data_IF_810887814385
#
_entry.id   IF_810887814385
#
_cell.length_a   1.000
_cell.length_b   1.000
_cell.length_c   1.000
_cell.angle_alpha   90.00
_cell.angle_beta   90.00
_cell.angle_gamma   90.00
#
_symmetry.space_group_name_H-M   'P 1'
#
loop_
_entity.id
_entity.type
_entity.pdbx_description
1 polymer ?
#
# COMPACT_ATOMS: atom_id res chain seq x y z
N UNK A 1 -32.95 -1.64 11.05
CA UNK A 1 -32.06 -1.15 12.13
C UNK A 1 -31.57 -2.14 13.36
N UNK A 2 -32.54 -2.91 13.61
CA UNK A 2 -32.27 -3.96 15.27
C UNK A 2 -30.72 -4.65 14.43
N UNK A 3 -30.32 -5.17 13.56
CA UNK A 3 -29.67 -5.97 13.27
C UNK A 3 -28.03 -5.35 13.02
N UNK A 4 -28.45 -3.95 12.22
CA UNK A 4 -26.85 -2.85 12.07
C UNK A 4 -26.47 -2.47 13.02
N UNK A 5 -27.69 -2.07 14.10
CA UNK A 5 -27.09 -1.41 15.41
C UNK A 5 -26.58 -2.30 16.43
N UNK A 6 -27.03 -3.77 16.25
CA UNK A 6 -26.34 -4.21 17.11
C UNK A 6 -24.60 -4.68 16.17
N UNK A 7 -24.75 -4.91 15.10
CA UNK A 7 -23.63 -4.95 14.38
C UNK A 7 -22.73 -3.85 14.96
N UNK A 8 -23.00 -2.36 14.83
CA UNK A 8 -22.34 -1.61 15.18
C UNK A 8 -21.38 -1.52 16.72
N UNK A 9 -22.47 -1.60 17.57
CA UNK A 9 -22.32 -2.15 19.22
C UNK A 9 -20.65 -3.68 18.76
N UNK A 10 -21.35 -4.43 18.44
CA UNK A 10 -20.47 -5.65 18.19
C UNK A 10 -18.49 -5.40 17.43
N UNK A 11 -18.84 -4.11 16.74
CA UNK A 11 -17.88 -3.26 16.30
C UNK A 11 -17.10 -2.35 17.19
N UNK A 12 -17.76 -1.65 17.86
CA UNK A 12 -16.98 -0.99 19.14
C UNK A 12 -16.55 -1.53 19.95
N UNK A 13 -17.09 -2.89 20.78
CA UNK A 13 -16.37 -4.24 21.49
C UNK A 13 -15.18 -4.84 21.21
N UNK A 14 -15.09 -4.79 19.48
CA UNK A 14 -14.07 -5.36 19.38
C UNK A 14 -12.66 -4.35 18.91
N UNK A 15 -13.26 -2.89 18.82
CA UNK A 15 -11.91 -1.60 19.13
C UNK A 15 -10.59 -2.04 19.65
N UNK A 16 -10.85 -2.00 21.07
CA UNK A 16 -9.98 -1.82 21.92
C UNK A 16 -9.04 -3.72 21.84
N UNK A 17 -9.85 -4.66 21.88
CA UNK A 17 -9.26 -6.08 21.26
C UNK A 17 -8.20 -6.38 20.84
N UNK A 18 -7.22 -6.90 21.18
CA UNK A 18 -5.70 -7.23 20.56
C UNK A 18 -6.08 -7.97 19.06
N UNK A 19 -4.93 -8.26 18.27
CA UNK A 19 -5.31 -9.12 17.10
C UNK A 19 -5.84 -10.65 17.12
N UNK A 20 -5.61 -11.14 18.38
CA UNK A 20 -6.05 -12.43 18.49
C UNK A 20 -7.74 -12.64 18.86
N UNK A 21 -8.17 -11.96 19.77
CA UNK A 21 -9.98 -12.00 20.10
C UNK A 21 -10.33 -11.10 18.68
N UNK A 22 -9.71 -10.15 18.36
CA UNK A 22 -10.45 -9.75 17.13
C UNK A 22 -10.71 -11.08 15.87
N UNK A 23 -9.53 -11.46 15.74
CA UNK A 23 -9.68 -12.64 15.21
C UNK A 23 -11.05 -13.73 15.52
N UNK A 24 -11.07 -13.94 16.49
CA UNK A 24 -11.83 -14.88 17.22
C UNK A 24 -13.50 -14.37 17.33
N UNK A 25 -13.78 -12.94 17.65
CA UNK A 25 -14.93 -12.29 17.34
C UNK A 25 -15.11 -12.21 16.08
N UNK A 26 -14.27 -12.11 14.93
CA UNK A 26 -14.96 -11.72 13.45
C UNK A 26 -15.12 -13.25 13.07
N UNK A 27 -14.48 -14.39 13.39
CA UNK A 27 -14.80 -15.75 12.92
C UNK A 27 -16.26 -16.25 13.45
N UNK A 28 -16.61 -15.54 14.61
CA UNK A 28 -17.88 -15.48 15.48
C UNK A 28 -19.36 -14.53 14.66
N UNK A 29 -18.78 -14.37 14.10
CA UNK A 29 -19.68 -13.20 13.32
C UNK A 29 -20.85 -14.43 12.22
N UNK A 30 -22.34 -13.98 12.10
CA UNK A 30 -23.11 -14.79 11.12
C UNK A 30 -22.94 -14.22 10.25
N UNK A 31 -23.28 -14.93 8.91
CA UNK A 31 -23.44 -14.17 7.48
C UNK A 31 -23.67 -12.91 7.26
N UNK A 32 -24.83 -12.28 7.74
CA UNK A 32 -25.31 -11.47 7.86
C UNK A 32 -23.71 -10.20 8.24
N UNK A 33 -23.60 -10.34 9.45
CA UNK A 33 -22.60 -9.37 10.03
C UNK A 33 -21.34 -9.55 9.07
N UNK A 34 -21.00 -10.81 8.70
CA UNK A 34 -19.50 -10.74 7.92
C UNK A 34 -19.64 -10.16 6.61
N UNK A 35 -21.32 -10.24 5.75
CA UNK A 35 -21.50 -9.96 4.44
C UNK A 35 -21.47 -8.07 4.42
N UNK A 36 -22.18 -7.75 5.61
CA UNK A 36 -22.00 -6.20 6.20
C UNK A 36 -20.66 -5.64 6.00
N UNK A 37 -19.51 -5.98 6.91
CA UNK A 37 -18.35 -5.73 7.57
C UNK A 37 -17.67 -5.67 5.88
N UNK A 38 -18.18 -6.95 4.95
CA UNK A 38 -17.56 -7.18 3.77
C UNK A 38 -17.73 -6.07 3.14
N UNK A 39 -18.83 -5.87 3.08
CA UNK A 39 -19.19 -4.58 2.29
C UNK A 39 -18.64 -3.11 2.94
N UNK A 40 -18.46 -2.82 3.96
CA UNK A 40 -17.68 -2.26 4.47
C UNK A 40 -16.15 -1.75 3.68
N UNK A 41 -15.79 -2.90 3.88
CA UNK A 41 -14.21 -2.86 3.77
C UNK A 41 -14.02 -3.57 2.25
N UNK A 42 -14.60 -4.14 1.03
CA UNK A 42 -14.59 -3.79 -0.52
C UNK A 42 -13.96 -3.00 -1.26
N UNK A 43 -13.24 -2.90 -1.46
CA UNK A 43 -12.59 -1.66 -2.35
C UNK A 43 -13.11 -1.41 -3.50
N UNK A 44 -13.69 -2.20 -3.87
CA UNK A 44 -14.38 -1.82 -5.51
C UNK A 44 -16.02 -1.61 -5.52
N UNK A 45 -16.37 -1.40 -4.12
CA UNK A 45 -17.58 -1.03 -3.66
C UNK A 45 -17.57 0.54 -3.24
N UNK A 46 -18.44 1.29 -4.19
CA UNK A 46 -18.31 3.08 -3.68
C UNK A 46 -20.00 3.10 -3.69
N UNK A 47 -20.13 4.21 -2.81
CA UNK A 47 -21.16 4.53 -2.44
C UNK A 47 -21.66 6.06 -3.05
N UNK A 48 -20.59 6.58 -3.38
CA UNK A 48 -20.22 7.66 -4.16
C UNK A 48 -20.92 9.33 -3.15
N UNK A 49 -21.70 9.23 -2.57
CA UNK A 49 -21.95 10.04 -1.61
C UNK A 49 -20.99 10.15 -0.13
N UNK A 50 -20.41 11.36 -0.41
CA UNK A 50 -19.36 11.83 0.37
C UNK A 50 -19.37 13.43 1.55
N UNK A 51 -20.15 14.20 0.78
CA UNK A 51 -20.98 14.82 1.70
C UNK A 51 -22.84 14.96 1.92
N UNK A 52 -23.18 14.85 3.14
CA UNK A 52 -24.66 14.95 3.14
C UNK A 52 -24.93 15.71 4.37
N UNK A 53 -26.45 16.55 4.74
CA UNK A 53 -26.98 16.74 5.39
C UNK A 53 -26.87 16.10 6.96
N UNK A 54 -26.53 16.01 7.63
CA UNK A 54 -27.05 15.08 8.93
C UNK A 54 -27.82 15.43 9.98
N UNK A 55 -29.21 15.63 10.09
CA UNK A 55 -30.23 15.61 10.75
C UNK A 55 -30.04 15.39 12.43
N UNK A 56 -30.69 15.63 13.14
CA UNK A 56 -30.98 15.33 14.51
C UNK A 56 -31.45 14.10 14.68
N UNK A 57 -30.46 13.11 15.71
CA UNK A 57 -31.05 11.54 15.36
C UNK A 57 -32.58 11.87 16.33
N UNK A 58 -33.35 10.41 15.84
CA UNK A 58 -34.14 10.31 16.30
C UNK A 58 -34.01 9.88 17.32
N UNK A 59 -35.27 9.40 18.37
CA UNK A 59 -34.89 8.24 19.80
C UNK A 59 -34.91 6.89 19.23
N UNK A 60 -35.64 6.47 18.26
CA UNK A 60 -35.38 5.15 17.81
C UNK A 60 -35.45 5.34 16.55
N UNK A 61 -34.63 4.41 15.54
CA UNK A 61 -34.97 4.21 14.14
C UNK A 61 -35.77 4.08 13.73
N UNK A 62 -36.33 4.08 13.01
CA UNK A 62 -37.87 3.84 11.73
C UNK A 62 -37.29 2.89 10.77
N UNK A 63 -35.91 2.84 9.87
CA UNK A 63 -35.94 1.97 8.65
C UNK A 63 -35.71 0.41 9.16
N UNK A 64 -36.03 -0.34 8.06
CA UNK A 64 -35.79 -1.60 8.20
C UNK A 64 -34.48 -1.91 8.38
N UNK A 65 -33.40 -3.05 8.70
CA UNK A 65 -32.48 -3.43 8.00
C UNK A 65 -32.64 -3.40 6.74
N UNK A 66 -33.46 -4.27 6.02
CA UNK A 66 -33.43 -4.21 4.47
C UNK A 66 -33.89 -3.05 3.72
N UNK A 67 -34.06 -2.19 4.07
CA UNK A 67 -34.25 -0.67 3.89
C UNK A 67 -33.01 0.23 3.23
N UNK A 68 -32.31 0.20 4.62
CA UNK A 68 -30.54 0.28 4.64
C UNK A 68 -29.89 -0.13 3.54
N UNK A 69 -29.68 -1.47 3.76
CA UNK A 69 -29.31 -2.64 2.78
C UNK A 69 -29.42 -2.28 1.42
N UNK A 70 -31.09 -2.05 0.64
CA UNK A 70 -31.30 -1.78 -0.58
C UNK A 70 -30.95 -0.43 -1.18
N UNK A 71 -30.57 0.71 -0.11
CA UNK A 71 -30.31 1.84 -0.52
C UNK A 71 -28.69 2.19 -0.72
N UNK A 72 -28.04 1.35 0.18
CA UNK A 72 -26.36 0.69 0.14
C UNK A 72 -26.25 0.20 -1.36
N UNK A 73 -27.49 -0.62 -2.10
CA UNK A 73 -27.14 -1.82 -3.46
C UNK A 73 -27.45 -0.63 -4.17
N UNK A 74 -27.92 0.41 -3.82
CA UNK A 74 -28.41 0.99 -4.88
C UNK A 74 -27.37 2.28 -4.93
N UNK A 75 -26.86 2.70 -4.49
CA UNK A 75 -25.48 3.50 -4.06
C UNK A 75 -24.68 2.48 -4.59
N UNK A 76 -24.21 1.65 -4.43
CA UNK A 76 -23.29 0.42 -4.85
C UNK A 76 -23.02 0.11 -6.29
N UNK A 77 -24.35 -0.22 -7.06
CA UNK A 77 -24.52 -0.52 -8.72
C UNK A 77 -24.63 0.83 -9.26
N UNK A 78 -24.58 2.07 -8.85
CA UNK A 78 -24.51 3.43 -9.70
C UNK A 78 -25.46 3.52 -10.45
N UNK A 79 -27.11 2.82 -9.44
CA UNK A 79 -28.29 3.12 -10.42
C UNK A 79 -28.86 4.43 -9.53
N UNK A 80 -28.42 4.67 -8.25
CA UNK A 80 -28.74 6.12 -7.39
C UNK A 80 -27.13 6.43 -7.58
N UNK A 81 -27.14 7.90 -7.97
CA UNK A 81 -26.17 8.92 -8.16
C UNK A 81 -26.52 10.26 -7.64
N UNK A 82 -25.06 11.19 -7.97
CA UNK A 82 -25.35 12.72 -7.91
C UNK A 82 -26.31 13.27 -7.07
N UNK A 83 -27.29 14.48 -7.15
CA UNK A 83 -28.13 14.86 -6.03
C UNK A 83 -29.33 13.75 -5.42
N UNK A 84 -29.79 12.86 -6.27
CA UNK A 84 -30.58 12.13 -6.46
C UNK A 84 -30.31 11.25 -4.69
N UNK A 85 -28.98 10.66 -5.10
CA UNK A 85 -28.35 10.11 -3.86
C UNK A 85 -28.16 10.61 -2.97
N UNK A 86 -27.72 12.07 -3.02
CA UNK A 86 -27.72 12.76 -1.63
C UNK A 86 -29.00 12.91 -0.71
N UNK A 87 -29.69 13.27 -1.53
CA UNK A 87 -31.19 13.33 -1.24
C UNK A 87 -31.92 12.03 -0.24
N UNK A 88 -31.26 10.95 -0.83
CA UNK A 88 -32.04 9.92 -0.20
C UNK A 88 -30.80 9.32 0.79
N UNK A 89 -30.03 9.63 0.92
CA UNK A 89 -28.76 9.51 2.11
C UNK A 89 -30.00 10.62 3.55
N UNK A 90 -29.99 11.68 3.08
CA UNK A 90 -30.10 12.62 3.89
C UNK A 90 -31.75 12.02 4.61
N UNK A 91 -32.48 11.77 3.30
CA UNK A 91 -33.75 11.32 4.49
C UNK A 91 -33.58 10.16 4.75
N UNK A 92 -32.81 9.10 4.23
CA UNK A 92 -32.31 8.00 5.26
C UNK A 92 -32.00 8.09 6.79
N UNK A 93 -30.71 9.02 6.58
CA UNK A 93 -30.14 9.64 7.94
C UNK A 93 -30.86 10.25 8.99
N UNK A 94 -32.35 11.37 8.56
CA UNK A 94 -33.19 11.93 8.96
C UNK A 94 -34.35 11.42 9.69
N UNK A 95 -34.41 9.95 9.65
CA UNK A 95 -35.19 8.50 9.95
C UNK A 95 -34.38 7.82 11.03
N UNK A 96 -32.86 7.70 11.64
CA UNK A 96 -33.07 7.01 12.02
C UNK A 96 -31.92 7.69 13.58
N UNK A 97 -31.65 6.81 14.45
CA UNK A 97 -31.33 6.93 15.79
C UNK A 97 -29.85 7.49 15.63
N UNK A 98 -29.11 7.63 16.94
CA UNK A 98 -27.71 8.31 16.73
C UNK A 98 -27.30 6.86 16.23
N UNK A 99 -27.13 5.75 16.60
CA UNK A 99 -26.62 4.59 16.83
C UNK A 99 -26.58 4.13 15.26
N UNK A 100 -27.79 4.29 14.20
CA UNK A 100 -28.11 4.21 13.02
C UNK A 100 -27.73 5.00 12.32
N UNK A 101 -27.28 6.23 12.37
CA UNK A 101 -26.64 7.18 11.81
C UNK A 101 -24.85 6.79 11.84
N UNK A 102 -24.37 6.19 13.00
CA UNK A 102 -22.59 6.02 13.08
C UNK A 102 -22.64 4.94 12.10
N UNK A 103 -23.37 3.76 11.91
CA UNK A 103 -23.15 2.47 11.53
C UNK A 103 -23.49 2.99 9.84
N UNK A 104 -24.49 3.29 9.55
CA UNK A 104 -24.99 3.71 8.16
C UNK A 104 -23.58 4.92 7.84
N UNK A 105 -23.04 5.82 8.64
CA UNK A 105 -21.93 6.69 8.30
C UNK A 105 -20.82 5.84 7.83
N UNK A 106 -20.57 4.86 8.73
CA UNK A 106 -19.39 3.89 8.38
C UNK A 106 -19.31 2.91 7.43
N UNK A 107 -20.02 2.81 6.75
CA UNK A 107 -20.38 2.33 5.27
C UNK A 107 -19.68 3.53 4.40
N UNK A 108 -20.55 4.45 4.54
CA UNK A 108 -20.12 5.65 4.10
C UNK A 108 -18.63 5.92 3.55
N UNK A 109 -18.07 5.91 4.56
CA UNK A 109 -16.84 5.94 5.02
C UNK A 109 -15.46 4.63 4.59
N UNK A 110 -16.43 3.99 4.28
CA UNK A 110 -15.72 2.50 3.88
C UNK A 110 -14.73 2.05 5.20
N UNK A 111 -15.14 2.48 6.36
CA UNK A 111 -14.67 1.87 7.52
C UNK A 111 -15.22 1.56 8.92
N UNK A 112 -15.05 0.55 9.36
CA UNK A 112 -16.38 -0.32 10.11
C UNK A 112 -15.27 0.25 11.51
N UNK A 113 -14.34 1.32 11.78
CA UNK A 113 -13.80 1.56 13.09
C UNK A 113 -13.83 0.96 14.04
N UNK A 114 -13.25 -0.64 13.81
CA UNK A 114 -13.00 -1.03 14.68
C UNK A 114 -11.48 -1.93 15.33
N UNK A 115 -10.36 -1.22 13.85
CA UNK A 115 -9.01 -1.66 14.28
C UNK A 115 -8.48 -3.03 13.70
N UNK A 116 -9.17 -3.22 12.49
CA UNK A 116 -8.76 -4.49 11.86
C UNK A 116 -9.43 -3.86 10.52
N UNK A 117 -8.69 -4.56 9.54
CA UNK A 117 -8.58 -4.84 7.75
C UNK A 117 -9.05 -6.06 7.02
N UNK A 118 -8.86 -5.96 5.56
CA UNK A 118 -9.26 -7.04 5.06
C UNK A 118 -8.69 -8.47 5.26
N UNK A 119 -7.68 -8.14 5.36
CA UNK A 119 -6.04 -9.61 5.59
C UNK A 119 -6.67 -9.99 7.11
N UNK A 120 -7.22 -9.59 8.23
CA UNK A 120 -7.68 -10.09 9.43
C UNK A 120 -8.85 -11.04 9.35
N UNK A 121 -9.65 -10.06 8.41
CA UNK A 121 -11.35 -11.12 7.79
C UNK A 121 -11.28 -11.89 7.02
N UNK A 122 -10.32 -11.98 5.97
CA UNK A 122 -10.14 -12.94 5.12
C UNK A 122 -9.28 -14.26 5.42
N UNK A 123 -8.82 -14.23 7.10
CA UNK A 123 -8.06 -15.28 7.64
C UNK A 123 -9.72 -16.07 8.38
N UNK A 124 -10.70 -15.63 8.47
CA UNK A 124 -11.84 -16.38 9.19
C UNK A 124 -13.35 -16.46 8.41
N UNK A 125 -13.23 -15.22 7.64
CA UNK A 125 -14.31 -15.16 7.01
C UNK A 125 -14.93 -16.32 5.83
N UNK A 126 -15.82 -16.55 5.72
CA UNK A 126 -16.49 -18.10 4.52
C UNK A 126 -16.11 -17.20 3.12
N UNK A 127 -16.49 -16.25 3.12
CA UNK A 127 -16.20 -15.59 1.63
C UNK A 127 -15.20 -14.22 1.88
N UNK A 128 -14.07 -13.98 0.66
CA UNK A 128 -13.25 -13.49 1.23
C UNK A 128 -13.57 -12.55 0.31
N UNK A 129 -12.77 -11.31 1.09
CA UNK A 129 -13.31 -9.83 0.58
C UNK A 129 -12.10 -10.08 -0.08
N UNK A 130 -12.61 -9.34 -1.77
CA UNK A 130 -11.46 -8.70 -2.39
C UNK A 130 -10.50 -7.86 -2.06
N UNK A 131 -9.15 -8.04 -2.44
CA UNK A 131 -8.29 -7.11 -2.45
C UNK A 131 -7.65 -6.20 -3.55
N UNK A 132 -7.76 -4.88 -3.00
CA UNK A 132 -6.95 -3.97 -3.93
C UNK A 132 -5.66 -4.49 -4.24
N UNK A 133 -5.25 -4.99 -5.60
CA UNK A 133 -3.94 -5.20 -5.78
C UNK A 133 -3.23 -4.94 -6.66
N UNK A 134 -1.94 -4.93 -6.83
CA UNK A 134 -1.11 -3.84 -8.23
C UNK A 134 -0.21 -5.01 -8.57
N UNK A 135 0.51 -4.87 -9.58
CA UNK A 135 1.42 -5.65 -9.88
C UNK A 135 2.74 -5.19 -8.97
N UNK A 136 3.68 -5.75 -9.13
CA UNK A 136 4.64 -5.56 -8.00
C UNK A 136 6.27 -6.19 -8.31
N UNK A 137 7.39 -5.70 -8.49
CA UNK A 137 8.49 -6.28 -8.67
C UNK A 137 9.26 -7.28 -7.59
N UNK A 138 9.91 -8.49 -8.29
CA UNK A 138 10.90 -9.08 -7.55
C UNK A 138 11.73 -8.82 -6.99
N UNK A 139 12.90 -9.11 -6.45
CA UNK A 139 14.26 -8.75 -5.96
C UNK A 139 15.04 -9.47 -7.12
N UNK A 140 15.79 -9.09 -7.89
CA UNK A 140 16.63 -9.37 -8.83
C UNK A 140 17.59 -10.41 -7.87
N UNK A 141 18.52 -9.82 -7.09
CA UNK A 141 19.71 -10.09 -6.31
C UNK A 141 19.02 -11.28 -5.57
N UNK A 142 19.51 -12.25 -5.17
CA UNK A 142 19.07 -13.29 -4.12
C UNK A 142 19.53 -12.54 -2.73
N UNK A 143 18.69 -13.05 -1.53
CA UNK A 143 19.16 -12.80 -0.35
C UNK A 143 20.46 -13.11 0.04
N UNK A 144 21.28 -12.15 0.50
CA UNK A 144 22.63 -12.20 1.00
C UNK A 144 23.79 -12.06 -0.11
N UNK A 145 23.39 -12.06 -1.31
CA UNK A 145 24.21 -11.81 -2.58
C UNK A 145 25.15 -10.67 -2.32
N UNK A 146 26.55 -10.69 -2.37
CA UNK A 146 27.31 -9.31 -2.31
C UNK A 146 27.74 -9.13 -3.89
N UNK A 147 27.68 -7.98 -4.17
CA UNK A 147 29.12 -7.46 -5.47
C UNK A 147 30.33 -8.19 -5.59
N UNK A 148 30.57 -9.22 -6.73
CA UNK A 148 29.74 -8.46 -7.69
C UNK A 148 28.21 -9.32 -8.11
N UNK A 149 27.25 -9.16 -8.33
CA UNK A 149 26.15 -10.08 -8.21
C UNK A 149 26.19 -10.72 -9.97
N UNK A 150 25.53 -12.23 -9.48
CA UNK A 150 25.24 -12.95 -10.40
C UNK A 150 24.01 -12.66 -11.12
N UNK A 151 24.35 -13.07 -12.49
CA UNK A 151 22.91 -12.88 -13.51
C UNK A 151 21.71 -13.97 -13.31
N UNK A 152 20.91 -13.13 -12.71
CA UNK A 152 19.62 -14.30 -12.23
C UNK A 152 19.10 -14.90 -13.44
N UNK A 153 18.93 -16.06 -13.33
CA UNK A 153 18.88 -17.30 -14.60
C UNK A 153 17.26 -16.83 -15.08
N UNK A 154 16.48 -16.62 -14.04
CA UNK A 154 14.67 -16.39 -14.26
C UNK A 154 14.90 -14.84 -15.16
N UNK A 155 15.79 -13.97 -15.29
CA UNK A 155 15.62 -12.37 -15.64
C UNK A 155 15.83 -12.64 -17.99
N UNK A 156 15.07 -11.95 -18.31
CA UNK A 156 15.08 -12.62 -19.57
C UNK A 156 15.62 -10.76 -20.33
N UNK A 157 16.19 -10.72 -20.91
CA UNK A 157 16.69 -9.75 -21.87
C UNK A 157 16.32 -9.46 -23.59
N UNK A 158 16.13 -7.98 -24.18
CA UNK A 158 16.25 -7.24 -23.31
C UNK A 158 15.17 -6.81 -22.35
N UNK A 159 15.00 -5.86 -21.61
CA UNK A 159 14.49 -5.27 -20.64
C UNK A 159 14.17 -3.72 -20.51
N UNK A 160 12.91 -3.45 -20.04
CA UNK A 160 12.52 -1.85 -20.23
C UNK A 160 13.13 -1.50 -18.62
N UNK A 161 13.91 -0.80 -18.85
CA UNK A 161 14.39 -0.44 -16.98
C UNK A 161 14.45 1.56 -17.15
N UNK A 162 14.24 1.75 -15.97
CA UNK A 162 13.96 2.83 -15.30
C UNK A 162 14.89 2.80 -13.91
N UNK A 163 14.67 4.25 -13.47
CA UNK A 163 15.16 4.63 -11.85
C UNK A 163 13.61 4.07 -11.08
N UNK A 164 14.34 3.29 -10.17
CA UNK A 164 13.78 3.42 -8.94
C UNK A 164 13.54 4.13 -7.90
N UNK A 165 12.26 4.65 -8.16
CA UNK A 165 11.77 5.93 -7.40
C UNK A 165 11.78 5.93 -6.29
N UNK A 166 12.21 6.45 -4.70
CA UNK A 166 11.49 6.69 -3.87
C UNK A 166 10.93 7.03 -3.12
N UNK A 167 9.74 7.18 -3.67
CA UNK A 167 8.12 7.62 -3.27
C UNK A 167 7.31 6.97 -2.45
N UNK A 168 6.12 7.36 -3.01
CA UNK A 168 4.66 6.67 -2.43
C UNK A 168 4.20 6.05 -3.54
N UNK A 169 4.07 4.74 -3.86
CA UNK A 169 2.78 4.14 -4.95
C UNK A 169 1.54 4.62 -4.82
N UNK A 170 1.36 5.67 -5.78
CA UNK A 170 0.11 6.08 -6.20
C UNK A 170 -0.69 5.49 -7.32
N UNK A 171 -2.17 4.95 -7.09
CA UNK A 171 -2.54 4.42 -8.22
C UNK A 171 -3.72 5.61 -8.75
N UNK A 172 -3.26 6.19 -9.94
CA UNK A 172 -4.54 7.05 -9.84
C UNK A 172 -5.78 6.57 -10.91
N UNK A 173 -7.13 6.15 -10.05
CA UNK A 173 -8.25 6.05 -10.96
C UNK A 173 -9.26 6.90 -11.76
N UNK A 174 -9.44 6.99 -13.17
CA UNK A 174 -10.17 7.76 -13.37
C UNK A 174 -11.33 7.38 -14.36
N UNK A 175 -12.58 8.04 -13.85
CA UNK A 175 -14.05 7.39 -14.34
C UNK A 175 -14.46 8.82 -15.18
N UNK A 176 -14.22 8.47 -16.67
CA UNK A 176 -14.30 9.64 -17.41
C UNK A 176 -15.82 10.45 -17.38
N UNK A 177 -16.48 9.15 -17.62
CA UNK A 177 -18.31 9.97 -17.94
C UNK A 177 -18.53 10.25 -16.37
N UNK A 178 -18.00 9.72 -15.55
CA UNK A 178 -18.53 10.59 -14.06
C UNK A 178 -17.87 11.85 -13.75
N UNK A 179 -16.77 12.09 -14.23
CA UNK A 179 -15.44 12.99 -14.21
C UNK A 179 -14.75 12.73 -12.64
N UNK A 180 -15.20 11.46 -12.63
CA UNK A 180 -14.00 11.45 -11.25
C UNK A 180 -13.03 10.46 -11.33
N UNK A 181 -11.85 11.00 -10.42
CA UNK A 181 -10.74 10.76 -10.21
C UNK A 181 -10.51 10.81 -8.55
N UNK A 182 -9.71 9.03 -8.78
CA UNK A 182 -9.45 8.81 -7.07
C UNK A 182 -7.56 8.98 -6.81
N UNK A 183 -7.03 9.42 -6.50
CA UNK A 183 -6.05 8.81 -5.92
C UNK A 183 -5.63 7.63 -4.64
N UNK A 184 -5.24 6.79 -5.13
CA UNK A 184 -5.37 5.36 -4.30
C UNK A 184 -3.88 5.03 -3.74
N UNK A 185 -3.62 4.82 -2.55
CA UNK A 185 -2.34 3.89 -2.46
C UNK A 185 -2.42 2.24 -2.97
N UNK A 186 -1.34 2.15 -2.92
CA UNK A 186 -1.19 0.40 -3.42
C UNK A 186 -1.90 -0.64 -3.01
N UNK A 187 -2.39 -0.03 -1.58
CA UNK A 187 -3.62 -1.19 -1.14
C UNK A 187 -4.80 -0.62 -1.01
N UNK A 188 -5.54 0.06 -2.30
CA UNK A 188 -6.53 1.08 -2.32
C UNK A 188 -7.28 2.25 -1.10
N UNK A 189 -6.08 2.45 -0.12
CA UNK A 189 -6.58 3.57 0.67
C UNK A 189 -6.48 4.86 0.03
N UNK A 190 -7.12 5.73 0.31
CA UNK A 190 -7.65 7.05 -0.47
C UNK A 190 -6.08 8.00 -0.30
N UNK A 191 -5.70 8.67 -1.50
CA UNK A 191 -4.75 9.86 -1.17
C UNK A 191 -5.52 11.25 -1.39
N UNK A 192 -5.59 11.97 -0.21
CA UNK A 192 -6.33 12.91 -1.18
C UNK A 192 -5.61 14.13 -1.38
N UNK A 193 -4.23 14.21 -1.06
CA UNK A 193 -3.22 15.25 -0.79
C UNK A 193 -2.81 15.74 -2.54
N UNK A 194 -3.37 14.64 -3.01
CA UNK A 194 -3.17 14.82 -4.67
C UNK A 194 -3.94 15.64 -5.44
N UNK A 195 -5.09 15.96 -4.85
CA UNK A 195 -6.12 16.05 -5.37
C UNK A 195 -5.89 17.71 -6.01
N UNK A 196 -4.89 18.16 -6.06
CA UNK A 196 -5.53 19.28 -7.11
C UNK A 196 -4.48 19.07 -8.18
N UNK A 197 -4.28 17.46 -8.73
CA UNK A 197 -3.76 16.68 -9.68
C UNK A 197 -5.19 16.05 -10.43
N UNK A 198 -6.07 16.51 -9.96
CA UNK A 198 -7.36 15.46 -10.60
C UNK A 198 -7.44 16.03 -11.82
N UNK A 199 -7.87 17.52 -12.30
CA UNK A 199 -8.17 18.30 -13.40
C UNK A 199 -7.09 17.33 -14.40
N UNK A 200 -5.61 17.42 -14.62
CA UNK A 200 -5.10 17.11 -15.46
C UNK A 200 -5.11 15.71 -15.52
N UNK A 201 -5.19 14.76 -14.21
CA UNK A 201 -5.27 13.31 -14.67
C UNK A 201 -7.11 12.83 -15.63
N UNK A 202 -7.93 13.66 -15.22
CA UNK A 202 -9.07 13.58 -15.56
C UNK A 202 -8.99 13.82 -17.38
N UNK A 203 -8.01 14.75 -17.89
CA UNK A 203 -7.92 15.22 -19.19
C UNK A 203 -6.80 13.94 -19.57
N UNK A 204 -6.00 13.67 -19.28
CA UNK A 204 -5.26 12.28 -19.16
C UNK A 204 -5.88 11.10 -19.85
N UNK A 205 -6.73 10.78 -18.43
CA UNK A 205 -8.20 9.81 -19.32
C UNK A 205 -9.24 10.02 -20.30
N UNK A 206 -9.10 11.30 -20.55
CA UNK A 206 -10.32 11.66 -21.96
C UNK A 206 -9.31 11.49 -23.16
N UNK A 207 -7.69 11.56 -23.46
CA UNK A 207 -7.49 11.42 -24.01
C UNK A 207 -6.82 9.85 -24.22
N UNK A 208 -7.37 8.82 -23.25
CA UNK A 208 -6.61 7.39 -23.22
C UNK A 208 -8.15 6.77 -23.97
N UNK A 209 -8.70 7.60 -24.31
CA UNK A 209 -10.33 6.77 -24.98
C UNK A 209 -11.23 6.29 -23.98
N UNK A 210 -10.62 5.55 -22.77
CA UNK A 210 -11.25 4.75 -21.83
C UNK A 210 -12.18 5.27 -20.85
N UNK A 211 -13.45 4.46 -20.91
CA UNK A 211 -14.30 5.24 -20.30
C UNK A 211 -13.95 4.89 -18.42
N UNK A 212 -13.13 4.03 -18.13
CA UNK A 212 -12.68 3.45 -16.76
C UNK A 212 -11.15 3.67 -16.71
N UNK A 213 -10.05 3.65 -16.24
CA UNK A 213 -9.12 3.63 -16.79
C UNK A 213 -7.80 3.79 -15.10
N UNK A 214 -7.04 3.30 -14.95
CA UNK A 214 -5.99 3.24 -13.61
C UNK A 214 -4.79 3.77 -14.07
N UNK A 215 -4.06 4.19 -13.59
CA UNK A 215 -3.02 4.64 -14.16
C UNK A 215 -1.99 4.78 -13.16
N UNK A 216 -1.06 3.77 -12.80
CA UNK A 216 -0.03 3.33 -11.61
C UNK A 216 1.29 3.91 -12.18
N UNK A 217 1.59 4.98 -10.92
CA UNK A 217 2.58 5.37 -10.39
C UNK A 217 3.60 5.59 -9.01
N UNK A 218 4.42 6.53 -9.37
CA UNK A 218 4.75 6.98 -8.06
C UNK A 218 4.86 8.25 -8.02
N UNK A 219 4.21 8.65 -6.71
CA UNK A 219 4.56 10.17 -5.73
C UNK A 219 5.50 10.27 -5.48
N UNK A 220 5.95 11.13 -5.73
CA UNK A 220 7.19 12.02 -5.12
C UNK A 220 7.34 13.36 -4.45
N UNK A 221 8.05 13.61 -3.46
CA UNK A 221 7.82 15.20 -2.76
C UNK A 221 9.74 15.18 -1.72
N UNK A 222 10.46 15.71 -2.68
CA UNK A 222 12.08 15.67 -2.14
C UNK A 222 12.28 14.21 -1.94
N UNK A 223 12.79 14.43 -0.62
CA UNK A 223 13.05 13.11 0.27
C UNK A 223 12.23 11.86 -0.01
N UNK A 224 12.57 10.29 0.45
CA UNK A 224 11.60 9.21 0.74
C UNK A 224 10.55 9.93 2.28
N UNK A 225 10.99 10.41 2.77
CA UNK A 225 10.51 10.87 4.77
C UNK A 225 10.03 11.79 4.21
N UNK A 226 9.98 13.37 3.70
CA UNK A 226 8.55 13.67 3.03
C UNK A 226 8.11 13.71 2.27
N UNK A 227 8.09 12.71 1.26
CA UNK A 227 7.29 12.19 0.18
C UNK A 227 6.22 11.47 1.23
N UNK A 228 6.61 10.36 1.59
CA UNK A 228 5.82 9.91 2.70
C UNK A 228 4.73 10.41 3.84
N UNK A 229 5.47 11.67 4.14
CA UNK A 229 4.88 12.81 5.21
C UNK A 229 3.85 13.47 4.53
N UNK A 230 4.73 14.24 3.37
CA UNK A 230 3.30 14.98 2.68
C UNK A 230 2.60 13.97 1.85
N UNK A 231 2.13 13.13 1.45
CA UNK A 231 1.41 12.38 0.64
C UNK A 231 0.40 11.61 1.45
N UNK A 232 0.36 11.26 3.07
CA UNK A 232 -0.19 10.61 3.63
C UNK A 232 -0.93 11.55 4.78
N UNK A 233 -0.52 12.93 4.57
CA UNK A 233 -1.80 14.31 4.94
C UNK A 233 -2.89 13.83 4.86
N UNK A 234 -3.93 13.70 5.51
CA UNK A 234 -5.41 13.64 5.42
C UNK A 234 -5.84 15.02 4.86
N UNK A 235 -6.40 15.36 3.93
CA UNK A 235 -6.75 17.03 3.92
C UNK A 235 -5.86 17.96 3.56
N UNK A 236 -4.72 17.70 3.29
CA UNK A 236 -3.57 18.64 3.21
C UNK A 236 -2.87 18.83 1.67
N UNK A 237 -3.34 19.33 0.34
CA UNK A 237 -2.46 19.51 -0.33
C UNK A 237 -0.98 19.21 -0.78
N UNK A 238 -0.68 18.47 -0.84
CA UNK A 238 0.77 18.13 -1.41
C UNK A 238 1.63 18.76 -2.33
N UNK A 239 1.43 19.97 -1.94
CA UNK A 239 2.53 21.26 -3.12
C UNK A 239 3.72 21.04 -3.38
N UNK A 240 3.89 20.85 -4.67
CA UNK A 240 5.33 20.86 -4.78
C UNK A 240 5.06 18.95 -5.15
N UNK A 241 4.09 17.79 -4.70
CA UNK A 241 4.37 16.74 -4.97
C UNK A 241 4.51 16.57 -6.77
N UNK A 242 5.06 15.50 -7.25
CA UNK A 242 5.31 14.59 -7.96
C UNK A 242 4.78 13.62 -8.84
N UNK A 243 3.47 13.10 -9.62
CA UNK A 243 3.49 12.10 -10.22
C UNK A 243 3.96 11.51 -10.91
N UNK A 244 4.45 10.74 -11.00
CA UNK A 244 5.36 9.86 -12.39
C UNK A 244 4.44 8.67 -12.68
N UNK A 245 3.93 8.80 -13.58
CA UNK A 245 3.09 7.50 -14.33
C UNK A 245 4.02 6.90 -15.23
N UNK A 246 4.08 5.24 -14.76
CA UNK A 246 4.89 4.62 -15.28
C UNK A 246 4.09 3.08 -16.17
N UNK A 247 2.98 3.09 -15.56
CA UNK A 247 2.12 2.07 -16.77
C UNK A 247 0.58 2.52 -16.69
N UNK A 248 0.05 1.61 -16.75
CA UNK A 248 -1.93 1.55 -16.78
C UNK A 248 -2.23 0.51 -16.73
N UNK A 249 -3.53 0.55 -16.22
CA UNK A 249 -4.33 -0.94 -16.56
C UNK A 249 -5.76 -0.58 -16.41
N UNK A 250 -6.77 -1.65 -16.81
CA UNK A 250 -8.14 -1.11 -17.31
C UNK A 250 -8.40 -2.80 -15.93
N UNK A 251 -9.82 -1.66 -15.53
CA UNK A 251 -10.74 -2.46 -14.65
C UNK A 251 -10.61 -4.26 -14.73
N UNK A 252 -11.51 -3.99 -16.23
CA UNK A 252 -11.78 -5.66 -16.63
C UNK A 252 -10.59 -6.69 -16.59
N UNK A 253 -9.28 -6.14 -16.52
CA UNK A 253 -7.93 -7.02 -16.67
C UNK A 253 -7.95 -7.64 -15.49
N UNK A 254 -8.08 -6.99 -14.17
CA UNK A 254 -8.29 -7.45 -12.55
C UNK A 254 -9.00 -9.25 -13.12
N UNK A 255 -10.08 -9.10 -13.42
CA UNK A 255 -11.09 -10.36 -13.33
C UNK A 255 -9.90 -11.35 -14.73
N UNK A 256 -9.99 -10.82 -15.57
CA UNK A 256 -9.12 -11.64 -16.89
C UNK A 256 -7.50 -12.14 -15.95
N UNK A 257 -7.14 -11.45 -15.18
CA UNK A 257 -5.27 -12.09 -14.89
C UNK A 257 -5.26 -12.73 -14.57
N UNK A 258 -6.25 -13.93 -13.95
CA UNK A 258 -5.90 -15.78 -13.95
C UNK A 258 -6.25 -16.41 -14.83
N UNK A 259 -6.29 -15.80 -15.76
CA UNK A 259 -6.78 -16.69 -16.50
C UNK A 259 -5.42 -16.88 -18.08
N UNK A 260 -5.60 -18.32 -18.46
CA UNK A 260 -3.95 -18.31 -19.19
C UNK A 260 -4.28 -17.71 -20.66
N UNK A 261 -5.67 -17.27 -20.99
CA UNK A 261 -5.73 -16.68 -22.55
C UNK A 261 -5.06 -15.36 -21.72
N UNK A 262 -5.77 -14.54 -21.25
CA UNK A 262 -5.06 -13.28 -20.34
C UNK A 262 -3.69 -12.65 -20.68
N UNK A 263 -2.73 -13.85 -20.29
CA UNK A 263 -1.30 -14.39 -20.36
C UNK A 263 -0.59 -14.18 -21.49
N UNK A 264 -1.27 -14.81 -22.48
CA UNK A 264 -0.89 -15.06 -23.59
C UNK A 264 -0.84 -13.81 -24.49
N UNK A 265 -2.71 -13.31 -24.52
CA UNK A 265 -3.24 -11.92 -25.39
C UNK A 265 -3.14 -11.14 -24.68
N UNK A 266 -3.45 -10.64 -23.46
CA UNK A 266 -3.13 -9.53 -23.14
C UNK A 266 -2.27 -8.35 -23.54
N UNK A 267 -2.48 -7.05 -23.44
CA UNK A 267 -1.60 -5.82 -23.70
C UNK A 267 -0.37 -5.93 -22.95
N UNK A 268 0.87 -6.25 -23.69
CA UNK A 268 2.19 -6.27 -23.41
C UNK A 268 2.65 -4.90 -23.04
N UNK A 269 3.79 -5.02 -21.91
CA UNK A 269 4.13 -3.54 -21.36
C UNK A 269 4.49 -2.79 -22.47
N UNK A 270 5.38 -3.11 -23.66
CA UNK A 270 5.85 -2.10 -24.81
C UNK A 270 4.78 -1.59 -25.57
N UNK A 271 3.70 -1.95 -25.20
CA UNK A 271 2.40 -1.59 -25.82
C UNK A 271 1.62 -0.42 -25.04
N UNK A 272 1.54 -0.82 -23.65
CA UNK A 272 0.96 0.17 -22.33
C UNK A 272 2.11 1.35 -22.87
N UNK A 273 3.19 1.12 -22.60
CA UNK A 273 4.07 2.07 -22.52
C UNK A 273 4.17 3.31 -23.83
N UNK A 274 3.86 2.53 -24.90
CA UNK A 274 3.91 3.26 -26.12
C UNK A 274 2.38 3.99 -26.28
N UNK A 275 1.28 3.73 -25.56
CA UNK A 275 0.40 4.42 -25.13
C UNK A 275 0.49 5.20 -24.52
N UNK A 276 0.90 5.26 -23.25
CA UNK A 276 1.36 6.03 -22.36
C UNK A 276 2.22 7.32 -23.24
N UNK A 277 3.36 7.10 -23.57
CA UNK A 277 3.86 8.19 -24.72
C UNK A 277 2.91 9.23 -25.50
N UNK A 278 1.95 8.22 -26.50
CA UNK A 278 0.93 8.77 -27.22
C UNK A 278 0.14 9.90 -26.40
N UNK A 279 -0.60 9.41 -25.44
CA UNK A 279 -1.76 10.10 -24.56
C UNK A 279 -0.70 11.17 -24.02
N UNK A 280 0.66 11.16 -23.19
CA UNK A 280 1.30 12.58 -23.28
C UNK A 280 2.10 13.05 -24.21
N UNK A 281 2.34 12.92 -25.13
CA UNK A 281 2.45 13.69 -26.40
C UNK A 281 1.37 14.75 -26.35
N UNK A 282 0.13 14.22 -26.30
CA UNK A 282 -1.12 14.69 -26.76
C UNK A 282 -2.10 15.66 -25.42
N UNK A 283 -1.04 15.66 -24.31
CA UNK A 283 -1.51 16.77 -23.57
C UNK A 283 -0.57 17.98 -24.42
N UNK A 284 -1.61 18.94 -23.60
CA UNK A 284 -1.09 20.82 -23.97
C UNK A 284 -0.20 21.02 -23.87
N UNK A 285 0.72 20.69 -24.10
CA UNK A 285 2.21 21.33 -24.36
C UNK A 285 3.14 21.16 -22.63
N UNK A 286 4.15 22.06 -22.49
CA UNK A 286 4.74 22.19 -21.14
C UNK A 286 4.04 22.42 -20.16
N UNK A 287 2.95 23.31 -20.40
CA UNK A 287 2.06 24.24 -19.24
C UNK A 287 0.76 22.74 -18.82
N UNK A 288 1.03 21.63 -19.21
CA UNK A 288 -0.19 20.65 -18.65
C UNK A 288 -0.48 20.25 -17.63
N UNK A 289 0.57 20.08 -16.80
CA UNK A 289 0.84 19.86 -15.48
C UNK A 289 1.99 19.43 -15.24
N UNK A 290 2.69 20.72 -14.66
CA UNK A 290 4.20 20.43 -14.38
C UNK A 290 4.45 19.10 -13.27
N UNK A 291 3.56 18.77 -12.65
CA UNK A 291 3.92 17.82 -11.41
C UNK A 291 2.85 16.42 -11.83
N UNK A 292 2.62 16.04 -13.19
CA UNK A 292 2.85 15.52 -13.80
C UNK A 292 3.28 14.58 -14.80
N UNK A 293 4.11 13.67 -14.59
CA UNK A 293 5.23 13.27 -15.55
C UNK A 293 4.83 11.62 -16.15
N UNK A 294 5.09 11.15 -17.62
CA UNK A 294 5.79 10.08 -17.84
C UNK A 294 7.02 10.13 -17.30
N UNK A 295 7.24 8.68 -16.64
CA UNK A 295 8.43 7.93 -16.41
C UNK A 295 9.34 7.50 -16.82
N UNK A 296 10.73 8.25 -17.11
CA UNK A 296 11.82 8.26 -18.13
C UNK A 296 11.88 6.31 -17.84
N UNK A 297 11.94 6.32 -19.11
CA UNK A 297 12.14 4.46 -19.33
C UNK A 297 13.33 4.54 -20.93
N UNK A 298 14.00 3.37 -20.55
CA UNK A 298 14.80 2.84 -21.69
C UNK A 298 15.19 1.20 -21.62
N UNK A 299 15.97 0.81 -22.87
CA UNK A 299 16.11 -0.49 -22.73
C UNK A 299 17.52 -0.86 -22.42
N UNK A 300 17.76 -2.27 -21.67
CA UNK A 300 18.94 -2.80 -20.73
C UNK A 300 18.76 -3.89 -21.82
N UNK A 301 19.91 -4.34 -22.28
CA UNK A 301 20.09 -5.30 -23.08
C UNK A 301 21.05 -6.74 -22.52
N UNK A 302 21.54 -6.10 -21.43
CA UNK A 302 22.04 -7.71 -20.52
C UNK A 302 22.19 -7.51 -18.79
N UNK A 303 22.69 -8.25 -18.40
CA UNK A 303 23.01 -8.61 -16.78
C UNK A 303 24.21 -7.38 -16.58
N UNK A 304 25.13 -7.15 -17.22
CA UNK A 304 25.88 -6.16 -17.20
C UNK A 304 25.60 -4.47 -16.99
N UNK A 305 25.04 -4.66 -18.38
CA UNK A 305 24.41 -3.09 -18.39
C UNK A 305 23.39 -2.60 -17.45
N UNK A 306 22.43 -3.78 -16.29
CA UNK A 306 21.80 -3.48 -15.32
C UNK A 306 22.68 -3.18 -14.71
N UNK A 307 23.31 -4.18 -14.27
CA UNK A 307 24.51 -3.70 -12.51
C UNK A 307 25.41 -2.33 -13.06
N UNK A 308 25.70 -2.14 -14.33
CA UNK A 308 26.57 -1.15 -14.35
C UNK A 308 25.29 0.03 -13.92
N UNK A 309 24.07 0.55 -14.73
CA UNK A 309 23.08 1.24 -14.32
C UNK A 309 22.85 1.54 -13.10
N UNK A 310 22.41 0.28 -12.22
CA UNK A 310 22.67 0.25 -11.00
C UNK A 310 23.67 1.24 -10.18
N UNK A 311 25.08 0.46 -10.21
CA UNK A 311 25.86 1.20 -10.00
C UNK A 311 26.06 2.81 -9.90
N UNK A 312 25.62 3.24 -11.37
CA UNK A 312 25.52 4.48 -11.79
C UNK A 312 24.38 5.59 -10.99
N UNK A 313 23.20 4.58 -10.61
CA UNK A 313 22.13 5.64 -9.42
C UNK A 313 22.32 5.35 -7.76
N UNK A 314 23.30 4.36 -7.43
CA UNK A 314 24.02 4.42 -6.41
C UNK A 314 24.60 5.86 -6.28
N UNK A 315 25.60 5.79 -7.29
CA UNK A 315 26.61 7.01 -7.14
C UNK A 315 26.00 8.55 -7.58
N UNK A 316 24.91 8.28 -7.76
CA UNK A 316 24.20 9.31 -7.74
C UNK A 316 23.24 9.89 -6.73
N UNK A 317 23.23 8.78 -5.36
CA UNK A 317 22.85 8.53 -4.16
C UNK A 317 20.86 8.39 -4.82
N UNK A 318 20.80 7.77 -5.76
CA UNK A 318 19.22 7.17 -5.87
C UNK A 318 18.80 5.85 -5.54
N UNK A 319 17.87 5.48 -5.51
CA UNK A 319 16.97 4.17 -4.51
C UNK A 319 17.76 3.05 -5.32
N UNK A 320 17.39 2.64 -6.57
CA UNK A 320 18.46 1.48 -7.73
C UNK A 320 17.79 1.53 -9.05
N UNK A 321 17.78 0.24 -9.58
CA UNK A 321 17.08 0.19 -10.98
C UNK A 321 16.34 -0.78 -11.08
N UNK A 322 15.07 -0.43 -11.41
CA UNK A 322 14.09 -1.20 -12.39
C UNK A 322 13.89 -1.89 -13.52
N UNK A 323 14.40 -3.21 -13.46
CA UNK A 323 13.95 -3.45 -14.88
C UNK A 323 12.74 -4.54 -15.10
N UNK A 324 11.60 -3.97 -16.75
CA UNK A 324 10.60 -5.07 -16.94
C UNK A 324 10.85 -5.61 -18.01
N UNK A 325 10.27 -7.04 -18.03
CA UNK A 325 9.81 -7.51 -19.27
C UNK A 325 9.25 -6.73 -20.29
N UNK A 326 9.32 -6.54 -21.32
CA UNK A 326 8.83 -5.71 -22.40
C UNK A 326 7.62 -7.08 -23.13
N UNK A 327 7.71 -7.65 -22.77
CA UNK A 327 6.34 -8.83 -23.65
C UNK A 327 5.34 -9.32 -22.36
N UNK A 328 5.52 -8.61 -21.20
CA UNK A 328 4.58 -9.08 -19.81
C UNK A 328 2.93 -8.42 -19.82
N UNK A 329 2.30 -8.80 -19.39
CA UNK A 329 1.02 -8.17 -19.18
C UNK A 329 0.99 -7.60 -17.99
N UNK A 330 0.17 -6.80 -17.64
CA UNK A 330 0.22 -6.70 -16.24
C UNK A 330 -0.93 -7.83 -15.26
N UNK A 331 -0.41 -8.45 -14.14
CA UNK A 331 -0.63 -8.95 -13.35
C UNK A 331 -0.36 -8.37 -11.85
N UNK A 332 -2.04 -8.73 -11.34
CA UNK A 332 -1.93 -7.70 -9.81
C UNK A 332 -1.50 -8.90 -8.72
N UNK A 333 -0.52 -9.03 -8.66
CA UNK A 333 0.64 -9.68 -7.91
C UNK A 333 2.14 -9.51 -7.91
N UNK A 334 2.71 -10.21 -7.31
CA UNK A 334 4.16 -10.43 -7.54
C UNK A 334 4.55 -11.45 -8.54
N UNK A 335 4.97 -10.23 -9.46
CA UNK A 335 5.54 -11.01 -10.41
C UNK A 335 7.79 -11.46 -10.85
N UNK A 336 7.98 -12.08 -11.69
CA UNK A 336 9.47 -11.86 -12.24
C UNK A 336 9.51 -11.34 -13.17
N UNK A 337 8.61 -10.87 -14.15
CA UNK A 337 8.46 -10.41 -14.84
C UNK A 337 8.77 -8.71 -14.91
N UNK A 338 8.79 -8.28 -13.87
CA UNK A 338 9.10 -6.94 -12.80
C UNK A 338 10.51 -7.21 -11.89
N UNK A 339 11.80 -6.81 -12.29
CA UNK A 339 13.00 -7.00 -11.39
C UNK A 339 13.00 -5.66 -10.69
N UNK A 340 13.49 -5.47 -9.54
CA UNK A 340 14.13 -4.68 -8.62
C UNK A 340 15.46 -4.43 -8.11
N UNK A 341 16.68 -3.67 -8.72
CA UNK A 341 17.89 -4.27 -7.94
C UNK A 341 18.12 -2.63 -6.84
N UNK A 342 17.92 -2.92 -5.88
CA UNK A 342 18.44 -1.80 -4.95
C UNK A 342 19.54 -1.74 -3.52
N UNK A 343 20.20 -1.03 -3.30
CA UNK A 343 21.10 -1.79 -1.87
C UNK A 343 20.34 -1.29 -1.06
N UNK A 344 21.12 -2.39 -0.06
CA UNK A 344 20.25 -2.32 1.28
C UNK A 344 21.71 -2.12 2.35
N UNK A 345 21.85 -0.87 3.01
CA UNK A 345 22.72 -0.33 3.83
C UNK A 345 22.48 -1.04 5.28
N UNK A 346 24.07 -1.47 5.28
CA UNK A 346 24.11 -2.21 6.68
C UNK A 346 25.35 -1.66 7.69
N UNK A 347 24.98 -1.38 9.14
CA UNK A 347 26.17 -0.76 9.90
C UNK A 347 25.97 -2.09 10.88
N UNK A 348 27.03 -2.51 11.78
CA UNK A 348 27.38 -2.58 12.77
C UNK A 348 27.06 -2.01 13.87
N UNK A 349 26.33 -2.77 14.98
CA UNK A 349 26.36 -2.16 16.20
C UNK A 349 25.93 -2.78 17.75
N UNK A 350 26.34 -2.44 18.58
CA UNK A 350 25.99 -3.00 20.37
C UNK A 350 24.71 -3.31 20.38
N UNK A 351 24.31 -4.10 20.71
CA UNK A 351 22.93 -4.72 21.47
C UNK A 351 22.81 -4.31 22.67
N UNK A 352 22.38 -2.82 22.99
CA UNK A 352 22.28 -2.41 24.73
C UNK A 352 21.01 -2.80 25.65
N UNK A 353 20.05 -3.19 24.49
CA UNK A 353 18.32 -3.33 25.27
C UNK A 353 17.89 -4.09 24.63
N UNK A 354 16.48 -4.69 25.19
CA UNK A 354 15.27 -5.42 24.84
C UNK A 354 13.88 -4.56 24.94
N UNK A 355 12.30 -4.06 23.94
CA UNK A 355 12.10 -4.04 24.47
C UNK A 355 11.41 -4.88 23.99
N UNK A 356 9.47 -5.16 24.55
CA UNK A 356 8.61 -5.85 24.77
C UNK A 356 7.51 -5.45 23.46
N UNK A 357 7.62 -6.32 23.11
CA UNK A 357 5.96 -6.32 22.16
C UNK A 357 4.84 -5.74 22.57
N UNK A 358 3.95 -5.38 21.37
CA UNK A 358 3.14 -4.02 21.87
C UNK A 358 2.21 -4.30 22.77
N UNK A 359 1.68 -3.86 24.05
CA UNK A 359 0.76 -4.36 24.90
C UNK A 359 -0.22 -4.93 24.29
N UNK A 360 -1.02 -4.24 23.19
CA UNK A 360 -2.07 -4.17 22.04
C UNK A 360 -2.06 -5.87 21.49
N UNK A 361 -0.63 -6.80 21.44
CA UNK A 361 -0.68 -7.41 20.45
C UNK A 361 -0.59 -9.19 21.29
N UNK A 362 -0.72 -9.64 20.58
CA UNK A 362 -0.20 -11.52 20.93
C UNK A 362 1.32 -11.27 21.18
N UNK A 363 1.80 -10.60 21.04
CA UNK A 363 3.37 -10.48 21.70
C UNK A 363 3.37 -9.55 22.42
N UNK A 364 2.77 -9.11 23.67
CA UNK A 364 2.94 -8.27 24.60
C UNK A 364 3.76 -8.85 25.39
N UNK A 365 4.26 -10.16 25.64
CA UNK A 365 5.20 -10.80 26.61
C UNK A 365 6.21 -11.10 25.99
N UNK A 366 6.79 -11.15 24.65
CA UNK A 366 7.86 -11.76 24.17
C UNK A 366 8.87 -10.07 23.23
N UNK A 367 9.73 -10.65 22.83
CA UNK A 367 10.47 -9.48 22.40
C UNK A 367 9.86 -8.82 21.36
N UNK A 368 9.55 -7.55 21.23
CA UNK A 368 9.23 -6.35 19.95
C UNK A 368 10.26 -5.73 19.31
N UNK A 369 11.31 -5.43 19.96
CA UNK A 369 12.41 -5.10 19.53
C UNK A 369 14.16 -5.05 19.99
N UNK A 370 14.77 -5.13 18.94
CA UNK A 370 16.55 -5.19 19.81
C UNK A 370 16.89 -3.45 20.00
N UNK A 371 17.13 -3.34 20.81
CA UNK A 371 17.81 -1.50 21.02
C UNK A 371 19.18 -1.90 21.19
N UNK A 372 19.71 -0.99 19.63
CA UNK A 372 20.93 -1.16 19.50
C UNK A 372 21.60 0.00 19.16
N UNK A 373 22.94 0.30 20.10
CA UNK A 373 24.17 1.40 19.45
C UNK A 373 25.00 1.49 18.55
N UNK A 374 24.93 2.08 17.67
CA UNK A 374 25.71 2.32 16.37
C UNK A 374 26.34 2.47 16.92
N UNK A 375 27.79 3.07 16.18
CA UNK A 375 29.16 3.43 16.03
C UNK A 375 29.15 4.69 16.12
N UNK A 376 28.54 5.55 15.47
CA UNK A 376 28.37 6.98 16.16
C UNK A 376 27.57 7.46 16.91
N UNK A 377 27.21 6.08 17.85
CA UNK A 377 26.27 6.29 19.74
C UNK A 377 24.89 6.78 19.40
N UNK A 378 24.61 6.67 18.07
CA UNK A 378 23.23 7.05 17.69
C UNK A 378 22.14 5.28 18.44
N UNK A 379 21.33 5.25 19.01
CA UNK A 379 20.52 4.23 19.19
C UNK A 379 19.29 3.96 18.25
N UNK A 380 19.16 2.97 17.45
CA UNK A 380 18.05 2.21 16.61
C UNK A 380 17.41 1.11 17.47
N UNK A 381 15.95 1.15 17.14
CA UNK A 381 15.13 0.25 17.73
C UNK A 381 15.03 -0.89 16.51
N UNK A 382 15.97 -1.98 16.33
CA UNK A 382 15.64 -3.23 15.03
C UNK A 382 14.42 -3.93 15.26
N UNK A 383 14.29 -4.54 14.23
CA UNK A 383 13.05 -5.14 14.10
C UNK A 383 13.26 -6.80 12.99
N UNK A 384 12.24 -7.40 12.79
CA UNK A 384 12.48 -8.17 11.61
C UNK A 384 12.85 -9.47 12.14
N UNK A 385 12.95 -9.76 13.09
CA UNK A 385 13.38 -11.02 13.77
C UNK A 385 12.08 -12.07 13.68
N UNK A 386 12.23 -13.73 13.22
CA UNK A 386 11.24 -14.38 12.99
C UNK A 386 10.86 -14.94 14.31
N UNK A 387 8.97 -15.04 14.42
CA UNK A 387 9.09 -15.61 15.49
C UNK A 387 9.28 -16.37 16.62
N UNK A 388 9.70 -17.62 15.86
CA UNK A 388 10.32 -18.60 16.99
C UNK A 388 11.44 -18.54 17.22
N UNK A 389 12.29 -17.50 17.17
CA UNK A 389 13.30 -16.84 17.82
C UNK A 389 12.45 -15.89 19.05
N UNK A 390 11.63 -15.25 19.04
CA UNK A 390 11.44 -14.35 19.72
C UNK A 390 11.38 -14.40 21.79
N UNK A 391 10.71 -15.70 21.56
CA UNK A 391 10.72 -15.90 23.31
C UNK A 391 11.97 -16.35 23.80
N UNK A 392 12.91 -16.90 22.61
CA UNK A 392 14.18 -17.50 22.92
C UNK A 392 15.36 -16.31 23.52
N UNK A 393 14.90 -15.46 22.73
CA UNK A 393 16.14 -14.06 23.23
C UNK A 393 15.57 -13.68 24.35
N UNK A 394 13.85 -13.14 24.37
CA UNK A 394 13.35 -12.38 25.44
C UNK A 394 13.62 -13.26 27.12
N UNK A 395 13.45 -14.43 27.04
CA UNK A 395 14.05 -15.16 28.03
C UNK A 395 15.79 -15.30 28.32
N UNK A 396 16.39 -14.89 26.97
CA UNK A 396 17.74 -14.90 27.21
C UNK A 396 18.29 -13.86 26.73
N UNK A 397 17.77 -12.33 27.76
CA UNK A 397 18.60 -11.31 27.26
C UNK A 397 20.27 -10.62 27.65
N UNK A 398 20.67 -12.07 28.72
CA UNK A 398 22.19 -11.93 28.98
C UNK A 398 23.06 -12.59 28.60
N UNK A 399 22.66 -12.88 27.39
CA UNK A 399 23.35 -13.77 26.18
C UNK A 399 23.52 -12.88 25.15
N UNK A 400 22.55 -12.09 25.09
CA UNK A 400 22.86 -11.25 23.85
C UNK A 400 23.67 -9.54 23.72
N UNK A 401 23.21 -9.72 25.48
CA UNK A 401 23.44 -8.08 25.96
C UNK A 401 24.69 -7.55 25.73
N UNK A 402 25.64 -6.40 24.75
CA UNK A 402 27.05 -6.34 24.63
C UNK A 402 27.25 -6.74 23.34
N UNK A 403 26.81 -7.59 22.59
CA UNK A 403 27.20 -8.54 21.32
C UNK A 403 26.57 -7.55 20.26
N UNK A 404 27.55 -7.58 19.44
CA UNK A 404 28.19 -6.85 17.87
C UNK A 404 26.78 -7.78 17.07
N UNK A 405 26.20 -6.62 16.22
CA UNK A 405 25.00 -6.90 15.14
C UNK A 405 25.41 -6.33 13.86
N UNK A 406 24.85 -6.90 12.64
CA UNK A 406 24.84 -5.84 11.66
C UNK A 406 23.06 -6.17 11.62
N UNK A 407 23.39 -4.98 11.57
CA UNK A 407 22.10 -4.06 11.00
C UNK A 407 21.59 -3.59 10.13
N UNK A 408 20.92 -3.88 8.86
CA UNK A 408 20.48 -3.63 7.78
C UNK A 408 19.31 -2.63 8.04
N UNK A 409 19.61 -1.39 7.36
CA UNK A 409 18.34 -0.76 6.91
C UNK A 409 18.38 0.34 4.93
N UNK A 410 17.19 0.65 5.08
CA UNK A 410 16.99 1.07 3.73
C UNK A 410 17.79 1.96 3.14
N UNK A 411 17.70 2.70 4.50
CA UNK A 411 19.14 4.11 4.17
C UNK A 411 19.55 4.90 5.53
N UNK A 412 20.69 5.51 5.47
CA UNK A 412 20.84 6.09 6.97
C UNK A 412 20.25 7.79 6.62
N UNK A 413 19.31 7.91 8.14
CA UNK A 413 19.05 9.34 7.83
C UNK A 413 19.87 10.52 8.29
N UNK A 414 19.63 11.88 7.57
CA UNK A 414 20.61 12.60 8.21
C UNK A 414 21.29 13.25 9.43
N UNK A 415 20.56 12.73 10.38
CA UNK A 415 21.13 12.75 11.37
C UNK A 415 22.20 11.46 12.11
N UNK A 416 22.15 10.13 11.52
CA UNK A 416 23.30 9.84 11.18
C UNK A 416 22.03 8.17 12.19
N UNK A 417 20.66 8.27 12.08
CA UNK A 417 20.18 6.92 12.08
C UNK A 417 19.37 6.48 11.48
N UNK A 418 19.01 5.13 11.48
CA UNK A 418 19.04 4.28 10.37
C UNK A 418 17.38 3.85 10.78
N UNK A 419 17.12 4.01 8.59
CA UNK A 419 15.72 4.01 8.12
C UNK A 419 15.13 2.20 8.43
N UNK A 420 14.10 2.18 9.37
CA UNK A 420 13.56 0.15 9.22
C UNK A 420 15.02 -0.18 9.40
N UNK A 421 15.42 -0.23 10.70
CA UNK A 421 16.24 -1.31 11.00
C UNK A 421 15.94 -2.67 11.12
N UNK A 422 16.42 -3.29 10.66
CA UNK A 422 16.35 -4.85 10.50
C UNK A 422 17.16 -5.71 10.88
N UNK A 423 17.02 -6.88 11.99
CA UNK A 423 17.84 -7.84 11.85
C UNK A 423 17.70 -9.32 11.23
N UNK A 424 18.42 -9.67 10.88
CA UNK A 424 18.50 -11.19 9.94
C UNK A 424 18.72 -12.03 10.99
N UNK A 425 18.29 -12.20 11.79
CA UNK A 425 18.84 -13.17 13.11
C UNK A 425 18.36 -14.66 12.51
N UNK A 426 19.41 -15.72 13.10
CA UNK A 426 20.95 -15.23 14.09
C UNK A 426 21.90 -14.66 13.04
N UNK A 427 21.79 -14.70 11.90
CA UNK A 427 23.16 -14.12 10.84
C UNK A 427 23.70 -13.19 11.02
N UNK A 428 22.61 -12.21 11.47
CA UNK A 428 22.97 -10.66 11.83
C UNK A 428 24.02 -10.88 12.93
N UNK A 429 24.80 -11.59 14.00
CA UNK A 429 25.38 -12.07 15.04
C UNK A 429 26.61 -11.77 14.61
N UNK A 430 27.43 -11.05 15.36
CA UNK A 430 29.21 -10.93 14.89
C UNK A 430 29.96 -11.88 15.55
N UNK A 431 30.86 -12.80 15.32
CA UNK A 431 31.65 -13.15 16.73
C UNK A 431 31.76 -12.11 17.59
N UNK A 432 31.89 -12.79 19.00
CA UNK A 432 31.71 -12.63 20.45
C UNK A 432 33.40 -11.60 20.54
N UNK A 433 34.04 -11.41 19.84
CA UNK A 433 35.56 -10.79 19.56
C UNK A 433 35.51 -10.01 18.55
N UNK A 434 34.28 -9.43 17.95
CA UNK A 434 33.50 -8.16 16.89
C UNK A 434 33.92 -7.23 17.91
N UNK A 435 34.40 -5.73 17.53
CA UNK A 435 33.70 -4.05 18.02
C UNK A 435 33.63 -3.91 17.12
N UNK A 436 32.74 -2.97 17.71
CA UNK A 436 32.26 -1.61 16.54
C UNK A 436 33.56 -1.10 15.58
N UNK A 437 32.97 -1.10 14.67
CA UNK A 437 34.06 -0.60 13.66
C UNK A 437 35.14 -1.32 12.82
N UNK A 438 35.27 -2.86 13.65
CA UNK A 438 35.71 -3.52 13.24
C UNK A 438 35.35 -4.47 11.45
N UNK A 439 35.50 -3.95 10.52
CA UNK A 439 35.09 -4.24 9.16
C UNK A 439 36.48 -4.68 8.29
N UNK A 440 36.19 -6.46 8.31
CA UNK A 440 36.59 -6.19 6.87
C UNK A 440 36.41 -6.56 5.62
#
# INVERSE_FOLDING_TARGET
MEKLIVLKHKLDDIKPMGTNAKREELANMDDFEQSMVALMLNPFIRFGVKKYKVAAPLEASVPSDQTVVELLEKLASRELTGNAAITAVESLVASMCADGQDVFRRFLLKDPKAGFGISLCNKVFRTPIPKFEVQLASAYKEKGDKYPFKPNPKARWPMIGSLKLDGLRVICEVIVDEEEVNFLSRTGNPITSLDHLKPAMLELGRLSGHRHIFFDGEGTAGSFNESVSALRKKNVKAIGAVYHVFDFFLPEWRAMAKSKEYLKTGMKLKERLARLVEWFRNTRGEDYAPDIHLHPFYIIHSHEEFIERFMKRLDANEEGEMGKDPDSVYEFKRTRSWWKLKDEDSEDGEIIGFEAGDPDSGFAHTLGKIVIRLENGVEVRASGIKHKYLDEIWNNQGKYLGRIVEVHCHEKTPDGSLRHPRLKWPNCLRDTEDRIGDKD
#
